data_IF_146075833968
#
_entry.id   IF_146075833968
#
_cell.length_a   1.000
_cell.length_b   1.000
_cell.length_c   1.000
_cell.angle_alpha   90.00
_cell.angle_beta   90.00
_cell.angle_gamma   90.00
#
_symmetry.space_group_name_H-M   'P 1'
#
loop_
_entity.id
_entity.type
_entity.pdbx_description
1 polymer ?
#
# COMPACT_ATOMS: atom_id res chain seq x y z
N UNK A 1 71.34 22.34 43.55
CA UNK A 1 69.90 22.42 43.94
C UNK A 1 69.04 23.81 44.11
N UNK A 2 68.48 24.49 42.95
CA UNK A 2 67.60 25.06 42.93
C UNK A 2 66.18 24.38 43.22
N UNK A 3 65.30 24.70 44.11
CA UNK A 3 64.04 24.29 44.53
C UNK A 3 62.89 25.10 43.35
N UNK A 4 62.53 24.38 42.74
CA UNK A 4 61.83 24.86 41.83
C UNK A 4 60.16 24.97 42.12
N UNK A 5 59.81 26.12 42.67
CA UNK A 5 58.53 26.35 43.17
C UNK A 5 57.49 25.65 42.48
N UNK A 6 56.83 25.00 43.52
CA UNK A 6 55.45 23.81 43.59
C UNK A 6 54.30 24.38 42.45
N UNK A 7 54.04 23.68 41.64
CA UNK A 7 52.88 23.96 40.82
C UNK A 7 51.91 24.94 41.36
N UNK A 8 51.32 26.08 40.94
CA UNK A 8 50.22 26.73 41.44
C UNK A 8 49.06 25.98 41.27
N UNK A 9 48.63 25.77 42.68
CA UNK A 9 46.98 24.91 42.55
C UNK A 9 46.30 25.96 42.28
N UNK A 10 45.14 25.35 41.29
CA UNK A 10 44.09 26.66 40.85
C UNK A 10 42.87 26.19 41.84
N UNK A 11 42.75 26.60 42.14
CA UNK A 11 41.63 27.23 43.46
C UNK A 11 40.25 27.24 42.69
N UNK A 12 39.21 26.58 42.74
CA UNK A 12 38.16 26.52 42.32
C UNK A 12 36.98 26.41 43.46
N UNK A 13 35.95 27.80 43.56
CA UNK A 13 34.87 27.85 44.14
C UNK A 13 33.81 27.57 43.00
N UNK A 14 32.42 26.56 43.55
CA UNK A 14 31.09 26.45 43.43
C UNK A 14 30.03 27.02 43.79
N UNK A 15 29.22 28.16 43.76
CA UNK A 15 28.71 28.68 44.33
C UNK A 15 26.84 27.95 44.09
N UNK A 16 26.27 26.79 44.55
CA UNK A 16 25.25 26.11 44.26
C UNK A 16 24.59 25.64 45.77
N UNK A 17 23.02 25.76 45.98
CA UNK A 17 22.48 25.03 47.07
C UNK A 17 22.25 23.98 46.26
N UNK A 18 21.94 23.87 45.12
CA UNK A 18 21.28 22.91 44.69
C UNK A 18 22.25 21.35 44.46
N UNK A 19 22.34 20.07 45.36
CA UNK A 19 23.48 19.65 45.10
C UNK A 19 23.91 18.43 44.26
N UNK A 20 22.94 18.35 43.48
CA UNK A 20 22.93 17.25 41.84
C UNK A 20 23.51 17.84 40.81
N UNK A 21 23.55 19.41 40.92
CA UNK A 21 24.34 20.44 40.30
C UNK A 21 25.95 20.54 40.43
N UNK A 22 26.08 20.71 41.72
CA UNK A 22 27.31 20.89 42.07
C UNK A 22 28.35 19.83 42.05
N UNK A 23 27.54 19.04 42.24
CA UNK A 23 28.29 17.05 41.94
C UNK A 23 28.90 17.13 40.77
N UNK A 24 27.82 17.64 39.52
CA UNK A 24 27.86 17.70 38.36
C UNK A 24 29.70 18.41 37.85
N UNK A 25 29.29 19.21 38.25
CA UNK A 25 30.27 20.60 37.81
C UNK A 25 31.70 20.15 38.40
N UNK A 26 31.71 20.21 40.15
CA UNK A 26 33.06 18.95 40.50
C UNK A 26 33.44 18.35 39.77
N UNK A 27 32.99 17.20 39.10
CA UNK A 27 33.25 16.36 38.25
C UNK A 27 33.85 16.37 36.89
N UNK A 28 32.75 17.52 36.48
CA UNK A 28 33.20 18.75 35.05
C UNK A 28 34.88 18.72 35.19
N UNK A 29 34.84 19.80 36.80
CA UNK A 29 36.29 20.73 37.13
C UNK A 29 37.26 19.88 37.22
N UNK A 30 37.62 18.51 37.46
CA UNK A 30 38.36 17.59 38.06
C UNK A 30 38.46 17.02 36.85
N UNK A 31 37.74 16.72 36.31
CA UNK A 31 37.69 15.74 34.73
C UNK A 31 38.77 17.10 33.51
N UNK A 32 38.73 18.10 33.76
CA UNK A 32 39.39 19.11 32.95
C UNK A 32 40.35 20.09 33.16
N UNK A 33 40.59 20.24 34.50
CA UNK A 33 41.70 20.87 35.29
C UNK A 33 42.57 19.69 35.73
N UNK A 34 42.55 18.26 35.96
CA UNK A 34 43.46 17.11 36.29
C UNK A 34 43.34 17.61 37.84
N UNK A 35 44.62 16.65 38.77
CA UNK A 35 44.68 16.37 40.02
C UNK A 35 45.22 17.70 40.90
N UNK A 36 45.96 18.86 39.85
CA UNK A 36 46.00 20.00 40.74
C UNK A 36 45.22 21.27 41.05
N UNK A 37 43.81 20.85 40.82
CA UNK A 37 42.98 21.69 40.87
C UNK A 37 42.04 21.46 42.71
N UNK A 38 42.07 22.60 43.60
CA UNK A 38 41.23 21.98 44.51
C UNK A 38 39.65 22.94 44.42
N UNK A 39 39.20 22.13 44.62
CA UNK A 39 37.30 22.31 44.84
C UNK A 39 36.37 22.81 45.73
N UNK A 40 36.04 23.66 46.31
CA UNK A 40 35.37 24.22 47.05
C UNK A 40 33.61 24.57 47.08
N UNK A 41 32.32 23.89 47.57
CA UNK A 41 31.23 24.57 47.32
C UNK A 41 30.63 25.45 48.32
N UNK A 42 29.64 25.95 48.18
CA UNK A 42 29.21 26.71 49.10
C UNK A 42 27.46 26.82 48.57
N UNK A 43 27.12 27.09 49.71
CA UNK A 43 25.39 26.45 49.71
C UNK A 43 24.45 28.14 49.58
N UNK A 44 25.14 28.94 50.51
CA UNK A 44 24.27 30.38 50.74
C UNK A 44 25.13 31.60 50.48
N UNK A 45 24.82 32.55 49.77
CA UNK A 45 25.44 33.90 50.02
C UNK A 45 26.87 34.31 51.15
N UNK A 46 26.62 33.95 52.59
CA UNK A 46 27.21 34.43 53.28
C UNK A 46 28.43 33.46 53.36
N UNK A 47 28.21 31.88 52.94
CA UNK A 47 29.15 31.09 53.07
C UNK A 47 30.15 31.32 52.06
N UNK A 48 29.50 31.68 50.69
CA UNK A 48 30.13 32.69 49.38
C UNK A 48 31.25 33.31 49.78
N UNK A 49 30.32 34.08 50.28
CA UNK A 49 31.29 35.78 50.60
C UNK A 49 32.46 35.47 51.25
N UNK A 50 32.51 34.49 52.42
CA UNK A 50 33.46 34.16 53.64
C UNK A 50 34.64 34.11 52.85
N UNK A 51 34.07 32.42 52.15
CA UNK A 51 35.22 31.66 51.68
C UNK A 51 35.74 31.97 50.27
N UNK A 52 35.65 33.65 49.72
CA UNK A 52 35.77 33.83 48.60
C UNK A 52 37.25 35.16 48.95
N UNK A 53 37.13 35.13 50.28
CA UNK A 53 37.62 36.07 50.99
C UNK A 53 39.25 35.31 51.32
N UNK A 54 38.17 34.59 52.67
CA UNK A 54 39.82 33.80 53.48
C UNK A 54 40.49 32.77 52.31
N UNK A 55 39.96 32.54 51.17
CA UNK A 55 40.36 30.93 50.32
C UNK A 55 41.24 31.30 49.14
N UNK A 56 40.45 32.77 48.36
CA UNK A 56 41.29 33.70 47.74
C UNK A 56 40.92 32.16 46.28
N UNK A 57 39.90 32.01 45.64
CA UNK A 57 39.67 31.24 44.38
C UNK A 57 40.32 32.01 43.32
N UNK A 58 40.74 31.68 42.18
CA UNK A 58 41.19 31.85 41.05
C UNK A 58 39.75 32.33 40.33
N UNK A 59 38.54 30.81 40.31
CA UNK A 59 37.38 31.32 39.78
C UNK A 59 36.39 30.69 40.37
N UNK A 60 35.47 31.35 40.45
CA UNK A 60 34.12 30.81 41.00
C UNK A 60 32.95 30.46 39.93
N UNK A 61 32.21 29.54 40.19
CA UNK A 61 31.52 29.14 39.39
C UNK A 61 29.97 29.43 39.95
N UNK A 62 29.21 30.41 39.52
CA UNK A 62 27.73 30.84 40.19
C UNK A 62 26.41 30.04 39.43
N UNK A 63 25.56 29.75 39.97
CA UNK A 63 24.94 28.77 39.92
C UNK A 63 23.79 30.51 39.95
N UNK A 64 23.38 31.02 38.52
CA UNK A 64 22.77 32.34 38.88
C UNK A 64 21.16 32.05 38.94
N UNK A 65 20.98 30.81 38.51
CA UNK A 65 19.21 30.72 38.96
C UNK A 65 18.85 30.60 40.23
N UNK A 66 20.14 30.76 41.31
CA UNK A 66 19.99 29.97 42.84
C UNK A 66 20.03 30.76 43.47
N UNK A 67 18.42 31.21 44.11
CA UNK A 67 18.23 31.98 45.13
C UNK A 67 18.37 32.17 46.59
N UNK A 68 19.20 31.40 46.59
CA UNK A 68 19.68 31.34 48.07
C UNK A 68 21.40 31.87 47.82
N UNK A 69 21.84 32.31 46.63
CA UNK A 69 23.16 32.99 46.48
C UNK A 69 22.90 34.48 45.43
N UNK A 70 22.48 35.51 46.75
CA UNK A 70 22.21 36.94 46.00
C UNK A 70 23.66 37.33 45.52
N UNK A 71 23.03 37.56 43.82
CA UNK A 71 24.33 38.22 42.64
C UNK A 71 24.05 39.61 42.99
N UNK A 72 23.73 40.54 43.26
CA UNK A 72 23.83 42.06 43.88
C UNK A 72 24.77 41.83 44.87
N UNK A 73 24.89 41.26 45.85
CA UNK A 73 25.93 41.26 47.28
C UNK A 73 27.23 40.57 46.51
N UNK A 74 26.94 39.40 46.23
CA UNK A 74 28.31 38.79 44.79
C UNK A 74 28.90 39.79 44.49
N UNK A 75 28.11 40.85 43.27
CA UNK A 75 29.00 41.32 42.06
C UNK A 75 29.36 42.68 43.34
N UNK A 76 29.11 43.18 44.36
CA UNK A 76 29.10 44.19 44.86
C UNK A 76 30.85 43.66 45.52
N UNK A 77 30.70 42.66 46.46
CA UNK A 77 32.41 42.11 46.96
C UNK A 77 33.53 41.66 45.73
N UNK A 78 32.53 41.46 44.80
CA UNK A 78 33.58 40.70 43.54
C UNK A 78 34.23 42.03 42.70
N UNK A 79 33.64 43.30 42.89
CA UNK A 79 34.53 44.46 42.21
C UNK A 79 35.05 44.99 43.33
N UNK A 80 34.54 45.30 44.88
CA UNK A 80 35.46 45.58 45.82
C UNK A 80 36.56 45.43 45.82
N UNK A 81 37.07 43.73 45.67
CA UNK A 81 38.47 42.86 46.11
C UNK A 81 39.35 43.50 44.86
N UNK A 82 40.93 43.25 45.52
CA UNK A 82 42.05 44.06 44.37
C UNK A 82 42.79 42.61 44.28
N UNK A 83 42.25 41.33 44.03
CA UNK A 83 43.13 40.42 43.72
C UNK A 83 42.92 39.67 42.15
N UNK A 84 43.26 39.29 41.79
CA UNK A 84 42.58 38.39 40.13
C UNK A 84 41.61 37.36 40.17
N UNK A 85 40.63 38.06 40.00
CA UNK A 85 39.42 36.13 40.07
C UNK A 85 38.57 36.53 39.06
N UNK A 86 37.99 35.22 38.34
CA UNK A 86 36.88 34.88 37.39
C UNK A 86 35.51 34.48 37.86
N UNK A 87 34.61 34.79 36.99
CA UNK A 87 33.40 34.46 37.82
C UNK A 87 32.91 34.22 36.55
N UNK A 88 32.53 32.35 36.60
CA UNK A 88 31.31 31.91 35.76
C UNK A 88 29.73 32.46 36.09
N UNK A 89 29.15 32.85 35.41
CA UNK A 89 27.03 32.37 35.55
C UNK A 89 26.89 31.22 34.65
N UNK A 90 26.46 30.24 35.42
CA UNK A 90 26.26 28.87 34.55
C UNK A 90 24.46 29.41 35.23
N UNK A 91 23.43 28.56 34.36
CA UNK A 91 22.30 28.37 34.59
C UNK A 91 21.69 26.87 34.26
N UNK A 92 21.05 26.31 35.32
CA UNK A 92 19.92 25.18 35.08
C UNK A 92 19.05 24.86 34.28
N UNK A 93 18.10 26.45 34.10
CA UNK A 93 16.95 26.31 33.64
C UNK A 93 16.96 26.53 32.44
N UNK A 94 18.14 27.06 31.70
CA UNK A 94 18.21 27.54 30.12
C UNK A 94 19.90 27.00 29.54
N UNK A 95 19.36 26.13 28.84
CA UNK A 95 20.63 25.90 27.75
C UNK A 95 20.92 27.23 26.64
N UNK A 96 21.79 28.05 27.55
CA UNK A 96 22.89 29.08 27.12
C UNK A 96 24.14 29.30 27.56
N UNK A 97 24.57 30.21 26.34
CA UNK A 97 25.85 30.78 26.91
C UNK A 97 26.62 30.86 28.21
N UNK A 98 27.28 30.04 28.32
CA UNK A 98 28.10 30.66 29.61
C UNK A 98 28.82 31.75 29.95
N UNK A 99 28.65 32.79 30.78
CA UNK A 99 28.88 33.98 30.56
C UNK A 99 30.48 33.90 31.57
N UNK A 100 31.39 34.47 31.06
CA UNK A 100 32.97 34.94 32.11
C UNK A 100 32.82 36.43 32.58
N UNK A 101 33.22 36.79 33.84
CA UNK A 101 33.61 37.70 33.81
C UNK A 101 34.80 37.79 34.55
N UNK A 102 36.25 38.61 34.59
CA UNK A 102 36.96 38.65 34.91
C UNK A 102 37.29 40.24 35.61
N UNK A 103 37.49 39.99 36.89
CA UNK A 103 37.79 41.32 37.83
C UNK A 103 38.37 42.44 37.52
N UNK A 104 39.19 42.26 36.47
CA UNK A 104 40.39 43.23 36.07
C UNK A 104 39.72 44.15 35.03
N UNK A 105 39.01 43.42 33.67
CA UNK A 105 38.32 44.49 32.74
C UNK A 105 37.02 44.25 33.25
N UNK A 106 36.42 43.84 34.06
CA UNK A 106 34.88 44.02 33.98
C UNK A 106 34.62 45.67 33.81
N UNK A 107 33.83 46.38 33.31
CA UNK A 107 33.25 47.21 32.58
C UNK A 107 31.83 47.87 33.19
N UNK A 108 31.40 48.83 33.32
CA UNK A 108 30.30 49.18 33.78
C UNK A 108 29.27 48.93 33.41
N UNK A 109 29.38 48.79 31.98
CA UNK A 109 27.98 47.99 31.04
C UNK A 109 28.08 46.61 31.57
N UNK A 110 29.15 46.12 31.96
CA UNK A 110 29.10 44.40 31.63
C UNK A 110 28.67 44.18 33.75
N UNK A 111 28.66 45.03 34.42
CA UNK A 111 28.44 45.49 35.67
C UNK A 111 27.03 45.38 35.91
N UNK A 112 26.60 45.70 34.80
CA UNK A 112 25.43 46.62 34.68
C UNK A 112 24.28 45.36 34.00
N UNK A 113 24.81 44.34 33.01
CA UNK A 113 24.42 42.91 31.88
C UNK A 113 24.54 42.28 33.43
N UNK A 114 25.30 42.09 34.36
CA UNK A 114 25.08 41.24 35.34
C UNK A 114 24.11 40.88 36.42
N UNK A 115 23.76 42.34 36.65
CA UNK A 115 22.47 42.72 37.88
C UNK A 115 20.94 42.74 36.70
N UNK A 116 21.28 42.47 35.35
CA UNK A 116 19.83 43.09 35.00
C UNK A 116 19.70 42.12 33.94
N UNK A 117 20.12 40.76 33.41
CA UNK A 117 20.01 39.62 32.79
C UNK A 117 19.08 39.91 31.59
N UNK A 118 19.43 41.01 30.63
CA UNK A 118 18.68 41.31 29.45
C UNK A 118 18.11 39.89 28.60
N UNK A 119 16.77 39.27 28.14
CA UNK A 119 16.95 38.81 27.51
C UNK A 119 17.35 38.15 26.04
N UNK A 120 18.53 37.16 26.36
CA UNK A 120 19.29 36.30 25.32
C UNK A 120 18.75 36.90 24.06
N UNK A 121 18.79 37.67 23.52
CA UNK A 121 18.79 37.85 21.98
C UNK A 121 19.70 36.38 21.53
N UNK A 122 19.22 35.91 20.19
CA UNK A 122 19.82 34.66 19.85
C UNK A 122 21.25 35.38 19.37
N UNK A 123 22.32 35.40 19.96
CA UNK A 123 23.78 35.32 18.92
C UNK A 123 24.15 33.48 18.78
N UNK A 124 23.09 32.92 18.32
CA UNK A 124 23.57 31.79 17.46
C UNK A 124 23.91 31.67 16.36
N UNK A 125 25.06 32.04 15.59
CA UNK A 125 25.46 32.25 14.52
C UNK A 125 27.08 31.94 14.28
N UNK A 126 28.03 31.80 15.54
CA UNK A 126 29.32 32.07 15.01
C UNK A 126 30.21 30.86 15.74
N UNK A 127 29.68 29.60 16.38
CA UNK A 127 30.51 28.61 16.24
C UNK A 127 29.66 27.15 16.42
N UNK A 128 28.73 27.19 16.04
CA UNK A 128 28.56 25.82 14.90
C UNK A 128 29.56 26.06 13.97
N UNK A 129 30.68 25.17 14.04
CA UNK A 129 31.93 24.37 13.14
C UNK A 129 30.52 23.98 12.63
N UNK A 130 30.56 24.94 11.21
CA UNK A 130 30.04 24.37 9.91
C UNK A 130 30.83 23.06 9.48
N UNK A 131 30.81 21.70 10.21
CA UNK A 131 30.54 20.51 9.31
C UNK A 131 30.01 20.66 8.53
N UNK A 132 30.78 21.40 7.34
CA UNK A 132 29.95 21.22 6.41
C UNK A 132 29.49 19.85 6.11
N UNK A 133 27.93 19.42 6.15
CA UNK A 133 27.74 18.04 5.63
C UNK A 133 27.70 17.82 3.99
N UNK A 134 28.86 17.41 3.46
CA UNK A 134 29.51 17.25 2.44
C UNK A 134 28.27 16.80 1.57
N UNK A 135 28.38 17.97 0.78
CA UNK A 135 27.05 17.91 -0.11
C UNK A 135 27.31 16.87 -0.73
N UNK A 136 28.51 15.94 -1.07
CA UNK A 136 28.81 15.11 -1.27
C UNK A 136 27.74 13.71 -1.38
N UNK A 137 27.57 13.98 -0.03
CA UNK A 137 26.52 12.15 0.35
C UNK A 137 25.42 12.97 -0.24
N UNK A 138 24.97 13.88 -0.40
CA UNK A 138 23.37 14.16 -0.77
C UNK A 138 23.34 13.65 -1.88
N UNK A 139 24.57 14.10 -2.94
CA UNK A 139 24.15 14.04 -4.01
C UNK A 139 24.65 12.75 -4.98
N UNK A 140 25.60 11.88 -3.68
CA UNK A 140 25.79 10.69 -3.87
C UNK A 140 24.50 9.86 -3.78
N UNK A 141 23.68 10.31 -2.66
CA UNK A 141 22.20 9.39 -2.04
C UNK A 141 21.37 9.88 -3.58
N UNK A 142 21.33 10.97 -3.93
CA UNK A 142 20.73 11.21 -5.23
C UNK A 142 21.00 10.52 -6.43
N UNK A 143 22.40 10.98 -6.95
CA UNK A 143 22.60 9.57 -8.08
C UNK A 143 22.29 8.32 -7.53
N UNK A 144 22.57 7.25 -6.73
CA UNK A 144 22.37 6.29 -6.22
C UNK A 144 20.60 5.97 -6.12
N UNK A 145 19.49 7.07 -5.93
CA UNK A 145 18.34 6.83 -5.88
C UNK A 145 18.16 6.91 -7.58
N UNK A 146 18.71 7.72 -8.69
CA UNK A 146 18.16 8.02 -9.50
C UNK A 146 18.84 6.62 -10.47
N UNK A 147 19.85 5.96 -10.53
CA UNK A 147 20.39 4.61 -10.97
C UNK A 147 19.65 3.21 -10.28
N UNK A 148 19.17 3.37 -9.18
CA UNK A 148 18.03 2.30 -8.54
C UNK A 148 17.35 2.50 -9.05
N UNK A 149 16.49 3.49 -9.49
CA UNK A 149 15.10 4.35 -10.11
C UNK A 149 15.41 3.65 -11.55
N UNK A 150 16.41 3.64 -12.34
CA UNK A 150 16.49 2.99 -13.82
C UNK A 150 16.37 1.51 -13.66
N UNK A 151 17.40 1.48 -12.95
CA UNK A 151 17.30 -0.71 -12.92
C UNK A 151 15.95 -0.84 -12.88
N UNK A 152 15.23 -0.66 -11.23
CA UNK A 152 14.11 -1.24 -10.84
C UNK A 152 13.04 -0.81 -12.22
N UNK A 153 13.07 0.13 -12.91
CA UNK A 153 11.92 0.78 -14.26
C UNK A 153 12.37 -0.64 -15.39
N UNK A 154 13.75 -0.57 -15.33
CA UNK A 154 14.17 -1.50 -16.35
C UNK A 154 13.69 -3.18 -15.99
N UNK A 155 14.08 -3.76 -14.78
CA UNK A 155 13.76 -4.85 -14.33
C UNK A 155 11.76 -5.14 -14.46
N UNK A 156 11.37 -3.76 -14.32
CA UNK A 156 9.88 -4.12 -14.27
C UNK A 156 9.21 -4.03 -15.48
N UNK A 157 9.54 -2.99 -16.19
CA UNK A 157 9.72 -3.01 -17.79
C UNK A 157 9.34 -4.25 -18.52
N UNK A 158 10.74 -4.97 -18.36
CA UNK A 158 11.44 -6.21 -18.98
C UNK A 158 10.94 -7.27 -18.22
N UNK A 159 9.97 -7.56 -17.57
CA UNK A 159 9.37 -9.01 -16.96
C UNK A 159 7.92 -8.86 -17.35
N UNK A 160 7.35 -7.78 -18.39
CA UNK A 160 6.01 -8.03 -19.08
C UNK A 160 5.15 -8.62 -18.30
N UNK A 161 4.96 -8.03 -17.15
CA UNK A 161 3.77 -7.83 -16.22
C UNK A 161 2.35 -8.10 -16.81
N UNK A 162 2.15 -7.35 -17.62
CA UNK A 162 0.83 -7.51 -18.54
C UNK A 162 0.95 -8.52 -19.22
N UNK A 163 -0.46 -9.41 -19.79
CA UNK A 163 -0.18 -10.04 -20.87
C UNK A 163 -0.13 -9.43 -22.06
N UNK A 164 -0.06 -9.57 -23.44
CA UNK A 164 -0.78 -8.86 -24.54
C UNK A 164 -2.07 -7.55 -24.60
N UNK A 165 -1.67 -6.72 -25.41
CA UNK A 165 -3.00 -5.19 -25.27
C UNK A 165 -3.34 -5.83 -26.55
N UNK A 166 -4.62 -6.41 -26.24
CA UNK A 166 -5.66 -6.88 -27.61
C UNK A 166 -6.96 -6.21 -27.03
N UNK A 167 -7.44 -4.86 -27.23
CA UNK A 167 -8.61 -3.68 -26.93
C UNK A 167 -8.27 -2.81 -26.74
N UNK A 168 -8.91 -1.90 -27.35
CA UNK A 168 -8.95 -0.21 -27.28
C UNK A 168 -8.96 0.39 -26.12
N UNK A 169 -9.57 -0.28 -24.98
CA UNK A 169 -9.59 -0.03 -23.57
C UNK A 169 -8.28 -0.54 -22.96
N UNK A 170 -7.58 -0.97 -23.52
CA UNK A 170 -6.50 -1.71 -22.92
C UNK A 170 -5.08 -0.29 -22.69
N UNK A 171 -5.02 0.36 -23.93
CA UNK A 171 -4.62 1.21 -24.54
C UNK A 171 -4.32 2.53 -23.18
N UNK A 172 -5.28 2.45 -22.73
CA UNK A 172 -5.22 3.83 -21.80
C UNK A 172 -4.60 3.18 -20.35
N UNK A 173 -5.31 2.45 -20.25
CA UNK A 173 -4.74 0.95 -19.25
C UNK A 173 -3.18 1.16 -18.74
N UNK A 174 -2.67 0.23 -19.79
CA UNK A 174 -1.55 0.59 -19.72
C UNK A 174 -0.47 1.62 -19.81
N UNK A 175 -0.88 2.55 -20.91
CA UNK A 175 -0.12 3.39 -19.91
C UNK A 175 0.25 4.41 -18.74
N UNK A 176 -1.52 4.33 -18.13
CA UNK A 176 -1.60 4.53 -17.54
C UNK A 176 -0.47 4.06 -15.69
N UNK A 177 -0.41 2.46 -16.30
CA UNK A 177 0.06 1.39 -15.44
C UNK A 177 1.29 1.90 -15.60
N UNK A 178 2.33 2.20 -16.62
CA UNK A 178 3.31 2.94 -17.01
C UNK A 178 4.07 4.11 -15.97
N UNK A 179 3.12 4.49 -16.25
CA UNK A 179 3.54 5.68 -15.32
C UNK A 179 3.24 5.50 -14.34
N UNK A 180 2.84 4.60 -13.54
CA UNK A 180 3.07 4.39 -11.91
C UNK A 180 3.79 3.43 -12.07
N UNK A 181 4.14 2.46 -12.96
CA UNK A 181 5.42 1.71 -12.78
C UNK A 181 6.65 2.64 -12.62
N UNK A 182 7.07 3.76 -13.38
CA UNK A 182 8.27 4.63 -13.20
C UNK A 182 8.02 5.46 -11.73
N UNK A 183 7.07 5.92 -11.17
CA UNK A 183 6.30 6.30 -10.43
C UNK A 183 6.76 5.73 -8.91
N UNK A 184 6.58 4.16 -8.96
CA UNK A 184 7.01 3.56 -7.58
C UNK A 184 8.25 2.89 -8.14
N UNK A 185 8.92 2.91 -9.19
CA UNK A 185 10.37 2.56 -9.18
C UNK A 185 11.27 3.75 -8.54
N UNK A 186 10.92 5.07 -8.80
CA UNK A 186 11.55 6.15 -7.64
C UNK A 186 11.05 6.12 -6.34
N UNK A 187 9.56 5.98 -5.81
CA UNK A 187 9.59 5.79 -4.49
C UNK A 187 10.26 5.09 -3.94
N UNK A 188 9.82 4.01 -4.37
CA UNK A 188 10.86 2.65 -3.57
C UNK A 188 12.00 2.74 -3.56
N UNK A 189 12.77 3.01 -4.61
CA UNK A 189 14.47 3.76 -4.81
C UNK A 189 15.00 5.23 -3.71
N UNK A 190 13.66 5.75 -4.05
CA UNK A 190 14.01 6.99 -2.81
C UNK A 190 14.10 6.94 -1.56
N UNK A 191 12.87 5.72 -1.22
CA UNK A 191 12.85 5.42 0.19
C UNK A 191 13.81 4.01 0.57
N UNK A 192 14.24 3.59 -0.37
CA UNK A 192 15.08 2.19 -0.43
C UNK A 192 16.88 3.03 0.02
N UNK A 193 17.03 3.30 -0.55
CA UNK A 193 18.47 4.53 -0.77
C UNK A 193 18.77 5.08 0.75
N UNK A 194 17.56 5.77 1.42
CA UNK A 194 18.02 6.60 1.98
C UNK A 194 17.88 5.80 3.56
N UNK A 195 17.30 4.67 3.32
CA UNK A 195 17.00 3.48 4.79
C UNK A 195 18.28 2.78 4.52
N UNK A 196 18.96 2.53 3.42
CA UNK A 196 20.34 1.86 3.67
C UNK A 196 21.52 2.71 4.28
N UNK A 197 21.03 3.88 3.04
CA UNK A 197 21.74 5.04 3.55
C UNK A 197 22.00 5.50 5.13
N UNK A 198 20.95 5.34 5.68
CA UNK A 198 21.09 5.72 7.23
C UNK A 198 21.85 4.42 7.83
N UNK A 199 21.66 3.55 7.67
CA UNK A 199 21.79 1.97 8.31
C UNK A 199 23.81 1.71 8.23
N UNK A 200 24.13 2.41 7.39
CA UNK A 200 25.58 2.40 6.84
C UNK A 200 26.55 3.83 7.71
N UNK A 201 26.01 4.90 7.29
CA UNK A 201 26.38 6.51 7.46
C UNK A 201 26.07 7.24 9.35
N UNK A 202 24.93 6.26 9.42
CA UNK A 202 24.72 6.96 10.65
C UNK A 202 24.45 5.76 12.00
N UNK A 203 25.43 4.73 11.26
CA UNK A 203 25.59 3.38 12.02
C UNK A 203 27.13 4.15 13.28
N UNK A 204 26.55 3.55 14.71
CA UNK A 204 27.50 3.62 15.67
C UNK A 204 29.01 3.12 15.46
N UNK A 205 29.83 3.45 15.65
CA UNK A 205 30.95 2.72 15.55
C UNK A 205 31.95 2.35 16.67
N UNK A 206 32.56 1.79 17.20
CA UNK A 206 33.19 1.41 18.09
C UNK A 206 33.59 2.33 18.70
N UNK A 207 33.30 3.09 20.30
CA UNK A 207 34.54 3.63 21.10
C UNK A 207 33.66 5.01 20.93
N UNK A 208 32.02 5.17 20.11
CA UNK A 208 31.36 6.28 20.26
C UNK A 208 30.25 6.37 20.98
N UNK A 209 30.12 6.46 22.65
CA UNK A 209 29.78 7.16 23.65
C UNK A 209 28.93 8.02 23.52
N UNK A 210 28.67 8.80 22.34
CA UNK A 210 27.82 10.24 22.43
C UNK A 210 26.37 9.78 21.63
N UNK A 211 25.69 10.77 22.31
CA UNK A 211 24.03 10.72 21.73
C UNK A 211 24.02 11.39 20.34
N UNK A 212 23.40 10.71 19.30
CA UNK A 212 22.97 11.56 17.81
C UNK A 212 22.54 12.73 18.24
N UNK A 213 22.77 13.40 17.18
CA UNK A 213 22.62 15.39 17.58
C UNK A 213 20.62 15.45 17.76
N UNK A 214 20.21 16.20 18.53
CA UNK A 214 18.78 16.26 18.85
C UNK A 214 17.64 17.36 18.35
N UNK A 215 16.84 16.36 17.20
CA UNK A 215 15.83 17.36 16.93
C UNK A 215 14.67 16.65 16.55
N UNK A 216 13.59 17.46 16.77
CA UNK A 216 12.08 16.75 16.91
C UNK A 216 11.47 17.16 15.81
N UNK A 217 11.91 18.20 14.98
CA UNK A 217 11.10 18.54 13.67
C UNK A 217 11.83 19.30 12.54
N UNK A 218 11.38 19.49 11.27
CA UNK A 218 11.41 20.18 10.69
C UNK A 218 10.04 20.75 9.65
N UNK A 219 9.39 22.10 10.01
CA UNK A 219 8.50 22.42 9.77
C UNK A 219 8.46 22.47 8.11
N UNK A 220 9.50 22.85 7.18
CA UNK A 220 9.56 23.02 6.09
C UNK A 220 9.59 21.54 5.34
N UNK A 221 10.57 20.42 5.68
CA UNK A 221 10.29 19.48 5.09
C UNK A 221 9.19 18.46 5.08
N UNK A 222 8.36 18.96 6.41
CA UNK A 222 6.97 18.28 6.91
C UNK A 222 5.82 18.91 5.88
N UNK A 223 6.48 20.49 5.39
CA UNK A 223 5.66 20.94 4.16
C UNK A 223 5.46 20.14 3.01
N UNK A 224 6.81 20.48 2.35
CA UNK A 224 7.57 19.90 1.38
C UNK A 224 6.78 18.27 1.08
N UNK A 225 6.95 16.92 2.07
CA UNK A 225 6.82 15.86 1.93
C UNK A 225 4.81 15.94 1.93
N UNK A 226 4.39 16.81 2.26
CA UNK A 226 3.12 16.36 2.62
C UNK A 226 2.38 17.41 1.04
N UNK A 227 2.79 18.43 0.71
CA UNK A 227 2.35 19.01 0.18
C UNK A 227 2.76 18.15 -1.90
N UNK A 228 3.33 17.65 -1.93
CA UNK A 228 4.34 16.92 -2.89
C UNK A 228 3.54 15.71 -3.31
N UNK A 229 3.28 14.60 -2.06
CA UNK A 229 2.52 13.67 -2.19
C UNK A 229 0.54 13.90 -2.44
N UNK A 230 0.30 14.96 -2.18
CA UNK A 230 -1.17 15.51 -2.40
C UNK A 230 -1.11 15.30 -4.11
N UNK A 231 -0.42 16.47 -4.00
CA UNK A 231 -0.28 17.08 -5.47
C UNK A 231 -0.08 16.17 -6.73
N UNK A 232 0.42 14.78 -6.43
CA UNK A 232 1.02 13.64 -7.25
C UNK A 232 -0.24 13.07 -7.07
N UNK A 233 -1.01 12.57 -5.92
CA UNK A 233 -2.51 11.73 -5.83
C UNK A 233 -3.51 12.17 -6.53
N UNK A 234 -3.31 13.81 -6.39
CA UNK A 234 -4.53 14.81 -7.24
C UNK A 234 -4.63 14.58 -8.86
N UNK A 235 -3.46 14.94 -9.05
CA UNK A 235 -3.06 14.53 -10.54
C UNK A 235 -3.43 13.10 -11.11
N UNK A 236 -2.80 12.16 -10.35
CA UNK A 236 -3.01 11.02 -10.94
C UNK A 236 -4.88 10.35 -11.02
N UNK A 237 -5.48 10.84 -9.81
CA UNK A 237 -6.59 10.99 -10.08
C UNK A 237 -7.05 11.42 -10.87
N UNK A 238 -7.04 12.51 -11.54
CA UNK A 238 -7.44 13.19 -12.69
C UNK A 238 -6.86 12.96 -14.24
N UNK A 239 -5.82 11.84 -14.15
CA UNK A 239 -5.53 11.30 -15.43
C UNK A 239 -6.44 9.44 -14.91
N UNK A 240 -6.96 9.13 -14.25
CA UNK A 240 -7.70 8.05 -13.59
C UNK A 240 -9.00 8.78 -14.09
N UNK A 241 -9.31 9.72 -13.86
CA UNK A 241 -10.69 10.08 -14.56
C UNK A 241 -10.99 10.28 -15.83
N UNK A 242 -10.00 10.66 -16.69
CA UNK A 242 -9.86 10.60 -18.01
C UNK A 242 -9.68 9.34 -18.30
N UNK A 243 -8.92 8.83 -18.40
CA UNK A 243 -8.87 7.23 -18.60
C UNK A 243 -10.16 6.12 -18.55
N UNK A 244 -10.82 6.72 -17.04
CA UNK A 244 -12.16 6.04 -16.99
C UNK A 244 -13.15 6.68 -17.68
N UNK A 245 -13.51 7.30 -18.39
CA UNK A 245 -14.20 8.27 -19.46
C UNK A 245 -13.80 7.74 -21.03
N UNK A 246 -12.29 7.48 -21.44
CA UNK A 246 -12.11 6.64 -22.76
C UNK A 246 -12.88 5.33 -22.74
N UNK A 247 -12.23 4.58 -21.33
CA UNK A 247 -12.57 3.10 -21.50
C UNK A 247 -14.15 3.01 -21.68
N UNK A 248 -15.00 3.83 -21.25
CA UNK A 248 -16.61 3.71 -21.31
C UNK A 248 -16.97 4.39 -22.09
N UNK A 249 -16.14 4.73 -23.27
CA UNK A 249 -16.51 5.40 -24.14
C UNK A 249 -17.67 4.54 -25.09
N UNK A 250 -19.17 4.65 -25.53
CA UNK A 250 -20.20 4.07 -26.18
C UNK A 250 -20.00 4.42 -27.68
N UNK A 251 -19.67 3.39 -28.64
CA UNK A 251 -19.96 3.58 -30.33
C UNK A 251 -21.54 3.39 -30.30
N UNK A 252 -22.18 4.45 -31.67
CA UNK A 252 -23.15 4.29 -32.25
C UNK A 252 -23.58 3.04 -32.32
N UNK A 253 -22.93 2.13 -32.57
CA UNK A 253 -23.54 1.00 -33.50
C UNK A 253 -22.98 -0.64 -32.75
N UNK A 254 -22.68 -1.07 -31.45
CA UNK A 254 -22.38 -1.74 -31.10
C UNK A 254 -22.62 -2.81 -31.44
N UNK A 255 -21.94 -4.12 -31.37
CA UNK A 255 -22.48 -5.52 -31.16
C UNK A 255 -22.95 -5.49 -29.80
N UNK A 256 -24.24 -6.20 -29.75
CA UNK A 256 -24.87 -6.27 -28.26
C UNK A 256 -24.32 -7.99 -28.17
N UNK A 257 -24.24 -8.18 -26.93
CA UNK A 257 -23.78 -9.31 -26.53
C UNK A 257 -24.77 -9.85 -25.23
N UNK A 258 -25.48 -10.39 -24.83
CA UNK A 258 -26.11 -10.44 -23.67
C UNK A 258 -24.83 -11.99 -22.67
N UNK A 259 -24.35 -11.29 -21.40
CA UNK A 259 -23.61 -12.30 -21.09
C UNK A 259 -24.60 -12.78 -19.71
N UNK A 260 -24.51 -14.48 -19.73
CA UNK A 260 -25.16 -14.79 -18.43
C UNK A 260 -24.21 -15.88 -17.91
N UNK A 261 -23.84 -15.64 -16.33
CA UNK A 261 -22.77 -16.44 -15.73
C UNK A 261 -24.08 -17.48 -14.68
N UNK A 262 -23.43 -18.61 -14.64
CA UNK A 262 -24.07 -19.25 -13.11
C UNK A 262 -22.80 -20.49 -12.88
N UNK A 263 -22.96 -21.10 -11.34
CA UNK A 263 -21.80 -22.04 -11.38
C UNK A 263 -21.94 -23.40 -12.15
N UNK A 264 -20.91 -23.44 -13.31
CA UNK A 264 -19.54 -22.65 -13.32
C UNK A 264 -19.62 -22.64 -14.78
N UNK A 265 -20.59 -21.61 -15.43
CA UNK A 265 -20.35 -21.61 -16.66
C UNK A 265 -20.68 -20.05 -17.57
N UNK A 266 -20.13 -20.07 -18.59
CA UNK A 266 -20.44 -18.85 -19.59
C UNK A 266 -21.21 -19.10 -20.62
N UNK A 267 -23.07 -17.79 -20.63
CA UNK A 267 -23.56 -18.13 -21.50
C UNK A 267 -23.51 -16.88 -22.11
N UNK A 268 -23.30 -16.78 -23.74
CA UNK A 268 -23.59 -15.85 -24.57
C UNK A 268 -24.73 -15.84 -25.37
N UNK A 269 -25.18 -15.00 -25.57
CA UNK A 269 -26.64 -14.78 -25.99
C UNK A 269 -26.39 -13.74 -27.08
N UNK A 270 -26.78 -13.78 -28.36
CA UNK A 270 -26.48 -12.49 -29.51
C UNK A 270 -27.88 -12.19 -30.21
N UNK A 271 -28.64 -11.36 -29.54
CA UNK A 271 -29.91 -10.93 -30.00
C UNK A 271 -30.55 -10.72 -31.20
N UNK A 272 -29.51 -9.95 -31.85
CA UNK A 272 -29.83 -9.60 -33.26
C UNK A 272 -29.85 -10.55 -34.02
N UNK A 273 -29.42 -12.14 -34.02
CA UNK A 273 -29.03 -12.95 -34.55
C UNK A 273 -29.99 -14.17 -34.05
N UNK A 274 -30.73 -14.12 -32.59
CA UNK A 274 -30.68 -15.49 -31.84
C UNK A 274 -30.25 -16.09 -31.27
N UNK A 275 -28.92 -16.20 -31.41
CA UNK A 275 -27.89 -17.43 -31.56
C UNK A 275 -27.57 -17.40 -29.28
N UNK A 276 -27.02 -18.92 -29.16
CA UNK A 276 -26.86 -18.31 -27.60
C UNK A 276 -25.76 -20.05 -28.23
N UNK A 277 -24.09 -19.63 -27.77
CA UNK A 277 -23.15 -19.74 -27.52
C UNK A 277 -22.86 -20.21 -26.28
N UNK A 278 -22.28 -21.25 -25.72
CA UNK A 278 -20.83 -21.44 -25.00
C UNK A 278 -19.35 -20.94 -25.32
N UNK A 279 -19.31 -20.15 -26.59
CA UNK A 279 -18.15 -19.12 -26.91
C UNK A 279 -18.63 -18.44 -26.94
N UNK A 280 -17.38 -17.13 -26.62
CA UNK A 280 -17.67 -15.49 -27.30
C UNK A 280 -17.10 -15.35 -28.51
N UNK A 281 -17.76 -14.99 -29.51
CA UNK A 281 -17.17 -14.73 -30.88
C UNK A 281 -17.62 -12.99 -30.84
N UNK A 282 -16.44 -12.63 -30.97
CA UNK A 282 -16.35 -11.00 -31.57
C UNK A 282 -15.58 -10.85 -33.04
N UNK A 283 -15.70 -9.85 -33.77
CA UNK A 283 -15.05 -9.07 -35.07
C UNK A 283 -14.17 -8.06 -34.41
N UNK A 284 -12.81 -8.19 -34.98
CA UNK A 284 -11.78 -6.99 -34.38
C UNK A 284 -12.66 -5.88 -35.10
N UNK A 285 -12.31 -4.77 -34.29
CA UNK A 285 -12.09 -2.90 -34.62
C UNK A 285 -13.77 -2.80 -34.29
N UNK A 286 -14.31 -3.60 -33.64
CA UNK A 286 -16.22 -3.41 -33.75
C UNK A 286 -16.20 -3.67 -32.14
N UNK A 287 -16.83 -2.62 -31.68
CA UNK A 287 -17.49 -2.57 -30.17
C UNK A 287 -18.40 -3.85 -29.77
N UNK A 288 -18.29 -4.31 -28.93
CA UNK A 288 -19.16 -5.03 -28.47
C UNK A 288 -20.16 -4.35 -27.03
N UNK A 289 -21.25 -4.04 -26.91
CA UNK A 289 -21.49 -3.89 -25.52
C UNK A 289 -22.47 -5.00 -25.20
N UNK A 290 -21.34 -5.56 -23.72
CA UNK A 290 -22.12 -6.78 -23.37
C UNK A 290 -22.68 -6.29 -22.29
N UNK A 291 -23.92 -6.90 -22.24
CA UNK A 291 -25.27 -6.62 -21.29
C UNK A 291 -24.75 -7.98 -19.83
N UNK A 292 -24.40 -7.20 -18.88
CA UNK A 292 -24.26 -8.83 -17.78
C UNK A 292 -25.33 -9.57 -16.92
N UNK A 293 -25.92 -10.45 -16.43
CA UNK A 293 -26.82 -10.69 -15.33
C UNK A 293 -25.73 -12.38 -14.68
N UNK A 294 -26.16 -12.31 -13.71
CA UNK A 294 -26.01 -13.98 -12.94
C UNK A 294 -27.32 -14.12 -13.08
N UNK A 295 -27.15 -16.14 -12.81
CA UNK A 295 -28.39 -16.84 -12.37
C UNK A 295 -28.43 -17.23 -11.02
N UNK A 296 -27.38 -16.86 -10.40
CA UNK A 296 -27.31 -17.65 -9.14
C UNK A 296 -26.25 -16.82 -7.76
N UNK A 297 -25.13 -16.36 -8.24
CA UNK A 297 -24.36 -15.56 -7.08
C UNK A 297 -23.68 -14.35 -7.91
N UNK A 298 -22.66 -13.82 -7.30
CA UNK A 298 -22.23 -12.86 -7.88
C UNK A 298 -20.68 -13.73 -8.33
N UNK A 299 -20.82 -13.14 -9.75
CA UNK A 299 -19.64 -13.41 -10.90
C UNK A 299 -18.90 -12.32 -11.22
N UNK A 300 -17.25 -12.38 -11.98
CA UNK A 300 -17.11 -11.33 -12.69
C UNK A 300 -16.34 -11.42 -13.87
N UNK A 301 -16.65 -11.08 -15.15
CA UNK A 301 -16.29 -11.07 -16.38
C UNK A 301 -15.06 -10.47 -16.47
N UNK A 302 -13.71 -11.11 -17.36
CA UNK A 302 -12.42 -10.70 -17.10
C UNK A 302 -12.12 -11.62 -18.19
N UNK A 303 -11.50 -10.74 -19.42
CA UNK A 303 -10.85 -10.86 -20.41
C UNK A 303 -8.96 -10.43 -20.03
N UNK A 304 -8.06 -10.81 -19.49
CA UNK A 304 -6.94 -9.67 -19.02
C UNK A 304 -6.03 -9.27 -19.94
N UNK A 305 -6.32 -9.51 -21.50
CA UNK A 305 -5.92 -9.01 -22.49
C UNK A 305 -6.45 -7.76 -22.98
N UNK A 306 -7.50 -7.80 -22.24
CA UNK A 306 -8.60 -6.42 -22.88
C UNK A 306 -9.01 -5.22 -21.21
N UNK A 307 -7.87 -6.05 -20.50
CA UNK A 307 -7.84 -4.66 -19.08
C UNK A 307 -9.19 -4.47 -18.63
N UNK A 308 -10.43 -4.57 -19.21
CA UNK A 308 -11.26 -4.55 -18.62
C UNK A 308 -12.35 -5.72 -17.93
N UNK A 309 -13.00 -5.35 -16.67
CA UNK A 309 -13.93 -6.49 -15.60
C UNK A 309 -15.03 -5.92 -14.95
N UNK A 310 -16.38 -6.51 -15.51
CA UNK A 310 -17.21 -6.04 -14.77
C UNK A 310 -17.94 -7.53 -13.99
N UNK A 311 -18.30 -7.25 -12.95
CA UNK A 311 -19.46 -7.99 -12.30
C UNK A 311 -20.60 -8.16 -12.42
N UNK A 312 -20.72 -9.41 -12.34
CA UNK A 312 -22.30 -9.81 -13.01
C UNK A 312 -23.26 -10.10 -11.34
N UNK A 313 -24.27 -9.24 -11.44
CA UNK A 313 -24.78 -9.80 -9.97
C UNK A 313 -26.53 -10.19 -10.23
N UNK A 314 -27.01 -11.13 -9.85
CA UNK A 314 -28.15 -11.29 -9.52
C UNK A 314 -29.12 -10.69 -9.03
N UNK A 315 -30.29 -10.61 -10.24
CA UNK A 315 -31.29 -9.93 -9.73
C UNK A 315 -31.95 -9.28 -11.58
N UNK A 316 -32.92 -8.60 -11.64
CA UNK A 316 -33.01 -8.26 -13.30
C UNK A 316 -33.29 -6.57 -13.03
N UNK A 317 -33.34 -5.97 -11.40
CA UNK A 317 -32.72 -4.67 -11.65
C UNK A 317 -30.99 -4.37 -11.88
N UNK A 318 -30.35 -5.20 -11.17
CA UNK A 318 -28.75 -5.36 -11.16
C UNK A 318 -27.98 -5.71 -12.54
N UNK A 319 -28.68 -5.85 -13.85
CA UNK A 319 -27.89 -5.59 -14.46
C UNK A 319 -26.66 -5.06 -14.98
N UNK A 320 -25.45 -5.22 -15.43
CA UNK A 320 -24.24 -4.37 -15.84
C UNK A 320 -24.33 -4.36 -17.01
N UNK A 321 -23.16 -3.40 -17.57
CA UNK A 321 -22.92 -2.99 -19.07
C UNK A 321 -21.11 -3.03 -18.90
N UNK A 322 -20.20 -3.70 -19.98
CA UNK A 322 -19.12 -3.74 -20.23
C UNK A 322 -19.24 -3.32 -21.56
N UNK A 323 -18.14 -2.65 -21.80
CA UNK A 323 -18.11 -2.24 -23.49
C UNK A 323 -16.40 -2.61 -23.65
N UNK A 324 -16.28 -3.51 -24.83
CA UNK A 324 -14.62 -4.06 -25.27
C UNK A 324 -14.70 -3.81 -27.00
N UNK A 325 -13.85 -2.96 -27.17
CA UNK A 325 -13.43 -3.38 -28.53
C UNK A 325 -12.38 -3.99 -28.81
N UNK A 326 -12.47 -4.70 -29.76
CA UNK A 326 -10.97 -6.07 -29.44
C UNK A 326 -10.01 -5.22 -30.87
N UNK A 327 -8.60 -5.71 -30.60
CA UNK A 327 -7.86 -4.92 -31.59
C UNK A 327 -6.92 -5.83 -32.15
N UNK A 328 -7.13 -6.95 -31.43
CA UNK A 328 -6.11 -8.02 -32.28
C UNK A 328 -6.81 -9.13 -32.22
N UNK A 329 -7.13 -10.37 -33.29
CA UNK A 329 -7.42 -11.23 -33.90
C UNK A 329 -6.66 -12.52 -32.59
N UNK A 330 -7.21 -13.26 -32.70
CA UNK A 330 -7.06 -14.54 -31.54
C UNK A 330 -7.87 -15.05 -30.84
N UNK A 331 -7.38 -15.90 -29.99
CA UNK A 331 -8.51 -16.58 -29.07
C UNK A 331 -8.16 -16.79 -28.06
N UNK A 332 -8.77 -16.01 -27.06
CA UNK A 332 -8.39 -15.62 -25.68
C UNK A 332 -9.65 -16.13 -24.66
N UNK A 333 -9.67 -16.02 -23.63
CA UNK A 333 -10.68 -16.33 -22.44
C UNK A 333 -11.01 -15.63 -21.70
N UNK A 334 -12.67 -15.83 -21.14
CA UNK A 334 -12.52 -15.03 -20.34
C UNK A 334 -12.34 -15.49 -18.55
N UNK A 335 -12.01 -15.11 -17.81
CA UNK A 335 -12.21 -15.57 -16.61
C UNK A 335 -13.47 -15.48 -15.68
N UNK A 336 -13.71 -16.51 -14.32
CA UNK A 336 -14.53 -15.85 -13.71
C UNK A 336 -13.47 -14.90 -12.61
N UNK A 337 -13.73 -13.94 -11.94
CA UNK A 337 -12.97 -12.83 -10.86
C UNK A 337 -13.48 -12.24 -10.07
N UNK A 338 -14.63 -13.09 -9.86
CA UNK A 338 -15.25 -13.23 -8.30
C UNK A 338 -15.38 -14.74 -7.97
N UNK A 339 -15.03 -14.69 -6.38
CA UNK A 339 -15.11 -16.01 -5.50
C UNK A 339 -16.68 -17.07 -5.54
N UNK A 340 -16.63 -17.50 -6.74
CA UNK A 340 -17.85 -18.05 -6.64
C UNK A 340 -18.75 -19.60 -6.50
N UNK A 341 -17.65 -20.24 -5.55
CA UNK A 341 -17.73 -21.46 -5.73
C UNK A 341 -16.81 -22.31 -5.53
N UNK A 342 -17.10 -23.60 -4.96
CA UNK A 342 -16.11 -24.55 -5.37
C UNK A 342 -14.82 -24.67 -6.74
N UNK A 343 -15.56 -24.67 -7.64
CA UNK A 343 -15.35 -24.52 -9.39
C UNK A 343 -14.66 -23.18 -9.66
N UNK A 344 -14.49 -22.31 -9.15
CA UNK A 344 -14.50 -20.66 -9.32
C UNK A 344 -13.66 -20.54 -10.21
N UNK A 345 -12.10 -21.27 -9.99
CA UNK A 345 -11.00 -21.33 -10.47
C UNK A 345 -10.51 -21.70 -11.84
N UNK A 346 -11.94 -22.65 -12.38
CA UNK A 346 -11.88 -23.40 -13.77
C UNK A 346 -13.48 -22.88 -14.49
N UNK A 347 -14.01 -21.56 -13.98
CA UNK A 347 -15.11 -20.90 -14.65
C UNK A 347 -14.62 -20.11 -15.74
N UNK A 348 -13.64 -20.70 -16.86
CA UNK A 348 -13.58 -20.16 -18.03
C UNK A 348 -14.29 -20.57 -19.03
N UNK A 349 -13.84 -19.19 -20.65
CA UNK A 349 -14.73 -20.37 -21.69
C UNK A 349 -13.90 -19.63 -22.53
N UNK A 350 -13.98 -19.90 -23.92
CA UNK A 350 -13.23 -19.50 -24.94
C UNK A 350 -13.92 -17.93 -25.56
N UNK A 351 -12.86 -16.49 -26.15
CA UNK A 351 -13.08 -15.68 -26.50
C UNK A 351 -12.68 -15.95 -27.55
N UNK A 352 -13.30 -15.19 -28.75
CA UNK A 352 -12.46 -15.71 -30.16
C UNK A 352 -12.69 -14.58 -30.70
N UNK A 353 -11.51 -13.77 -31.48
CA UNK A 353 -11.49 -12.81 -31.79
C UNK A 353 -11.12 -12.89 -33.04
N UNK A 354 -12.10 -12.57 -34.13
CA UNK A 354 -11.97 -12.71 -35.38
C UNK A 354 -12.27 -11.79 -36.26
N UNK A 355 -12.15 -11.60 -37.77
CA UNK A 355 -12.27 -10.88 -38.92
C UNK A 355 -14.01 -10.67 -38.85
N UNK A 356 -14.48 -9.93 -39.54
CA UNK A 356 -16.07 -9.83 -39.54
C UNK A 356 -16.46 -10.88 -40.93
N UNK A 357 -15.69 -11.07 -41.66
CA UNK A 357 -15.93 -12.22 -42.73
C UNK A 357 -16.28 -13.86 -41.68
N UNK A 358 -15.36 -13.70 -41.27
CA UNK A 358 -15.61 -15.31 -40.36
C UNK A 358 -16.40 -14.75 -39.26
N UNK A 359 -16.70 -14.59 -38.71
CA UNK A 359 -17.54 -13.50 -37.63
C UNK A 359 -19.00 -13.96 -38.71
N UNK A 360 -19.25 -13.71 -39.52
CA UNK A 360 -20.87 -13.66 -40.65
C UNK A 360 -20.74 -14.80 -41.04
N UNK A 361 -19.86 -15.48 -40.95
CA UNK A 361 -19.42 -17.44 -41.28
C UNK A 361 -19.65 -18.15 -40.34
N UNK A 362 -19.71 -17.64 -38.88
CA UNK A 362 -20.10 -18.34 -37.78
C UNK A 362 -21.29 -18.10 -37.53
N UNK A 363 -21.84 -17.16 -37.65
CA UNK A 363 -23.35 -16.37 -37.18
C UNK A 363 -23.84 -17.68 -38.54
N UNK A 364 -23.92 -17.76 -39.64
CA UNK A 364 -24.27 -18.64 -40.68
C UNK A 364 -24.40 -19.99 -40.61
N UNK A 365 -23.34 -20.48 -40.04
CA UNK A 365 -23.28 -21.90 -39.39
C UNK A 365 -23.71 -22.27 -38.32
N UNK A 366 -24.05 -21.34 -37.15
CA UNK A 366 -25.09 -21.49 -35.80
C UNK A 366 -26.53 -21.54 -36.35
N UNK A 367 -26.96 -20.76 -37.42
CA UNK A 367 -28.27 -20.26 -37.94
C UNK A 367 -28.56 -22.28 -38.75
N UNK A 368 -27.84 -22.66 -39.14
CA UNK A 368 -27.95 -23.66 -40.25
C UNK A 368 -27.98 -24.53 -39.25
N UNK A 369 -26.91 -24.71 -38.31
CA UNK A 369 -26.89 -25.89 -37.15
C UNK A 369 -27.88 -26.30 -36.35
N UNK A 370 -29.17 -25.11 -36.33
CA UNK A 370 -30.39 -25.86 -35.90
C UNK A 370 -30.99 -26.92 -36.26
N UNK A 371 -30.86 -28.22 -35.93
CA UNK A 371 -31.43 -29.21 -36.62
C UNK A 371 -32.49 -29.89 -36.32
N UNK A 372 -33.18 -30.69 -37.04
CA UNK A 372 -34.21 -30.88 -36.44
C UNK A 372 -34.03 -32.29 -35.40
N UNK A 373 -33.23 -32.57 -35.33
CA UNK A 373 -32.97 -34.03 -34.05
C UNK A 373 -33.14 -33.43 -32.57
N UNK A 374 -34.31 -34.24 -32.04
CA UNK A 374 -34.02 -33.22 -30.48
C UNK A 374 -32.66 -33.74 -29.48
N UNK A 375 -32.01 -35.02 -29.89
CA UNK A 375 -30.99 -35.43 -29.11
C UNK A 375 -29.71 -34.48 -29.50
N UNK A 376 -29.49 -34.01 -30.76
CA UNK A 376 -28.75 -33.80 -31.25
C UNK A 376 -28.80 -31.33 -30.54
N UNK A 377 -30.34 -31.31 -30.32
CA UNK A 377 -30.50 -30.18 -29.75
C UNK A 377 -30.33 -29.72 -28.53
N UNK A 378 -30.57 -30.82 -27.52
CA UNK A 378 -30.52 -31.72 -26.21
C UNK A 378 -29.06 -31.05 -25.83
N UNK A 379 -28.06 -31.58 -26.58
CA UNK A 379 -26.55 -31.82 -26.12
C UNK A 379 -26.37 -30.30 -26.26
N UNK A 380 -26.49 -29.49 -27.55
CA UNK A 380 -26.32 -28.27 -27.44
C UNK A 380 -26.93 -27.03 -26.31
N UNK A 381 -28.24 -27.66 -26.24
CA UNK A 381 -28.96 -26.54 -25.17
C UNK A 381 -27.66 -27.29 -23.79
N UNK A 382 -27.57 -28.35 -23.30
CA UNK A 382 -27.20 -28.91 -22.11
C UNK A 382 -25.83 -28.21 -22.03
N UNK A 383 -25.06 -28.18 -23.28
CA UNK A 383 -24.13 -27.53 -22.86
C UNK A 383 -23.91 -25.84 -22.76
N UNK A 384 -24.60 -25.07 -24.00
CA UNK A 384 -24.86 -23.45 -23.81
C UNK A 384 -25.24 -23.14 -22.12
N UNK A 385 -26.39 -24.01 -21.41
CA UNK A 385 -26.72 -23.40 -20.35
C UNK A 385 -25.71 -24.08 -19.25
N UNK A 386 -24.84 -24.53 -18.93
CA UNK A 386 -23.89 -25.12 -18.27
C UNK A 386 -23.99 -26.21 -17.65
N UNK A 387 -24.88 -27.11 -18.20
CA UNK A 387 -25.22 -28.54 -17.38
C UNK A 387 -23.79 -29.24 -17.63
N UNK A 388 -23.36 -29.11 -18.81
CA UNK A 388 -22.35 -29.92 -18.90
C UNK A 388 -20.75 -29.28 -17.94
N UNK A 389 -21.04 -28.55 -17.49
CA UNK A 389 -20.05 -28.21 -16.37
C UNK A 389 -19.94 -28.96 -14.88
N UNK A 390 -21.17 -29.54 -14.78
CA UNK A 390 -21.30 -30.13 -13.24
C UNK A 390 -21.44 -31.53 -13.85
N UNK A 391 -22.42 -31.85 -14.82
CA UNK A 391 -22.82 -33.39 -15.51
C UNK A 391 -22.11 -33.76 -16.15
N UNK A 392 -21.54 -35.02 -16.03
CA UNK A 392 -20.55 -35.86 -16.78
C UNK A 392 -21.08 -36.92 -17.75
N UNK A 393 -20.75 -37.67 -19.05
CA UNK A 393 -21.77 -37.99 -20.00
C UNK A 393 -20.62 -38.98 -20.15
N UNK A 394 -19.27 -39.37 -19.20
CA UNK A 394 -18.30 -40.53 -19.96
C UNK A 394 -18.14 -41.27 -18.32
N UNK A 395 -19.13 -41.14 -17.28
CA UNK A 395 -19.13 -41.73 -16.29
C UNK A 395 -17.65 -40.99 -15.27
N UNK A 396 -17.67 -40.06 -15.34
CA UNK A 396 -16.20 -39.38 -14.37
C UNK A 396 -17.12 -38.50 -12.80
N UNK A 397 -16.65 -38.78 -12.34
CA UNK A 397 -16.67 -37.93 -10.94
C UNK A 397 -17.09 -36.41 -11.50
N UNK A 398 -18.37 -35.72 -11.20
CA UNK A 398 -18.41 -33.85 -11.25
C UNK A 398 -19.18 -33.70 -9.94
N UNK A 399 -19.84 -32.54 -9.88
CA UNK A 399 -20.30 -31.86 -8.85
C UNK A 399 -21.56 -32.43 -8.93
N UNK A 400 -22.25 -32.52 -10.10
CA UNK A 400 -23.50 -33.33 -10.39
C UNK A 400 -23.49 -35.31 -10.81
N UNK A 401 -24.18 -35.50 -10.79
CA UNK A 401 -24.07 -36.79 -10.94
C UNK A 401 -23.44 -36.65 -12.78
N UNK A 402 -22.98 -38.34 -12.88
CA UNK A 402 -23.14 -38.85 -14.15
C UNK A 402 -24.20 -38.67 -14.73
N UNK A 403 -24.71 -38.25 -16.60
CA UNK A 403 -25.58 -38.99 -17.20
C UNK A 403 -25.54 -40.00 -17.80
N UNK A 404 -24.62 -40.61 -17.92
CA UNK A 404 -23.83 -42.15 -18.34
C UNK A 404 -24.73 -42.98 -17.67
N UNK A 405 -25.55 -44.34 -18.29
CA UNK A 405 -26.67 -44.78 -18.08
C UNK A 405 -27.22 -44.52 -16.55
N UNK A 406 -28.18 -42.93 -16.91
CA UNK A 406 -28.48 -42.78 -15.67
C UNK A 406 -29.82 -42.94 -16.15
N UNK A 407 -30.76 -43.10 -17.23
CA UNK A 407 -31.75 -43.01 -17.43
C UNK A 407 -32.63 -44.52 -16.94
N UNK A 408 -33.52 -44.65 -16.35
CA UNK A 408 -34.15 -45.63 -16.11
C UNK A 408 -33.42 -46.51 -14.77
N UNK A 409 -32.44 -45.70 -13.92
CA UNK A 409 -31.83 -46.64 -13.12
C UNK A 409 -32.43 -46.21 -11.85
N UNK A 410 -32.42 -46.83 -10.97
CA UNK A 410 -33.29 -46.27 -9.49
C UNK A 410 -32.40 -45.84 -8.70
N UNK A 411 -32.55 -44.71 -8.35
CA UNK A 411 -31.84 -44.22 -7.33
C UNK A 411 -32.50 -43.74 -6.05
N UNK A 412 -31.56 -44.10 -4.45
CA UNK A 412 -32.25 -43.68 -3.45
C UNK A 412 -31.74 -41.83 -3.57
N UNK A 413 -32.67 -41.37 -3.02
CA UNK A 413 -33.11 -39.58 -2.68
C UNK A 413 -32.59 -39.30 -1.63
N UNK A 414 -32.26 -38.02 -0.70
CA UNK A 414 -31.63 -38.33 0.82
C UNK A 414 -32.47 -38.11 1.85
N UNK A 415 -34.11 -38.25 1.83
CA UNK A 415 -34.85 -39.07 2.74
C UNK A 415 -35.27 -40.25 2.74
N UNK A 416 -34.55 -41.15 2.06
CA UNK A 416 -34.19 -42.64 1.91
C UNK A 416 -35.53 -43.62 1.20
N UNK A 417 -36.29 -42.81 0.34
CA UNK A 417 -36.90 -43.20 -0.25
C UNK A 417 -36.06 -43.06 -1.92
N UNK A 418 -36.69 -44.60 -2.48
CA UNK A 418 -36.49 -44.81 -3.95
C UNK A 418 -37.17 -44.58 -4.97
N UNK A 419 -36.32 -43.76 -6.33
CA UNK A 419 -37.51 -43.26 -7.75
C UNK A 419 -36.77 -43.56 -8.86
N UNK A 420 -37.48 -43.77 -9.89
CA UNK A 420 -37.10 -44.48 -10.86
C UNK A 420 -36.67 -43.11 -12.11
N UNK A 421 -35.33 -43.10 -12.44
CA UNK A 421 -34.80 -41.71 -13.37
C UNK A 421 -35.35 -41.80 -14.76
N UNK A 422 -36.95 -41.52 -14.63
CA UNK A 422 -37.97 -41.54 -16.13
C UNK A 422 -37.52 -39.70 -16.23
N UNK A 423 -38.88 -39.52 -17.24
CA UNK A 423 -39.05 -38.65 -17.75
C UNK A 423 -39.31 -36.98 -16.62
N UNK A 424 -40.17 -37.40 -16.05
CA UNK A 424 -40.78 -36.63 -14.64
C UNK A 424 -39.33 -36.66 -13.73
N UNK A 425 -38.75 -37.56 -13.46
CA UNK A 425 -37.68 -36.99 -12.73
C UNK A 425 -36.64 -36.17 -13.24
N UNK A 426 -36.59 -36.24 -14.60
CA UNK A 426 -35.58 -35.22 -14.94
C UNK A 426 -36.17 -34.15 -15.29
N UNK A 427 -36.91 -33.84 -15.72
CA UNK A 427 -37.90 -33.01 -15.58
C UNK A 427 -38.03 -32.28 -14.30
N UNK A 428 -38.12 -33.00 -13.53
CA UNK A 428 -38.62 -31.94 -11.75
C UNK A 428 -36.81 -31.68 -11.42
N UNK A 429 -36.27 -32.60 -11.92
CA UNK A 429 -34.63 -32.29 -11.42
C UNK A 429 -34.24 -30.86 -11.99
N UNK A 430 -34.63 -30.76 -13.05
CA UNK A 430 -34.31 -29.19 -14.01
C UNK A 430 -35.05 -28.18 -13.67
N UNK A 431 -36.62 -28.65 -13.14
CA UNK A 431 -37.38 -27.00 -13.07
C UNK A 431 -37.38 -27.09 -11.36
N UNK A 432 -37.02 -28.47 -10.62
CA UNK A 432 -36.76 -28.14 -9.11
C UNK A 432 -36.04 -28.89 -8.76
N UNK A 433 -34.48 -28.25 -8.90
CA UNK A 433 -33.56 -29.24 -8.48
C UNK A 433 -33.06 -29.87 -7.06
N UNK A 434 -34.12 -29.31 -6.02
CA UNK A 434 -34.06 -29.69 -4.19
C UNK A 434 -34.68 -30.36 -4.14
N UNK A 435 -36.09 -30.86 -4.97
CA UNK A 435 -37.37 -31.26 -4.47
C UNK A 435 -36.90 -33.18 -4.51
N UNK A 436 -35.98 -33.55 -5.18
CA UNK A 436 -35.93 -35.00 -5.05
C UNK A 436 -34.34 -34.96 -5.52
N UNK A 437 -33.58 -34.92 -4.80
CA UNK A 437 -31.94 -35.08 -4.62
C UNK A 437 -31.32 -36.01 -4.66
N UNK A 438 -30.70 -37.23 -5.14
CA UNK A 438 -30.26 -38.00 -4.89
C UNK A 438 -28.81 -38.19 -3.90
N UNK A 439 -28.74 -39.10 -2.96
CA UNK A 439 -28.29 -39.24 -1.85
C UNK A 439 -26.60 -39.27 -2.31
N UNK A 440 -26.13 -39.00 -2.61
CA UNK A 440 -24.41 -38.95 -3.07
C UNK A 440 -24.42 -37.55 -3.67
N UNK A 441 -25.97 -36.76 -3.84
CA UNK A 441 -25.42 -35.24 -4.35
C UNK A 441 -25.11 -33.87 -3.36
N UNK A 442 -25.01 -32.98 -3.85
CA UNK A 442 -24.78 -31.91 -2.95
C UNK A 442 -26.15 -31.11 -2.99
N UNK A 443 -27.11 -30.99 -2.46
CA UNK A 443 -28.72 -29.45 -2.41
C UNK A 443 -27.75 -28.58 -2.40
N UNK A 444 -28.32 -27.59 -3.71
CA UNK A 444 -28.41 -26.15 -3.33
C UNK A 444 -27.46 -26.00 -4.07
N UNK A 445 -26.65 -26.70 -5.03
CA UNK A 445 -25.39 -26.64 -6.17
C UNK A 445 -26.43 -26.25 -7.23
N UNK A 446 -27.56 -26.90 -8.42
CA UNK A 446 -27.87 -26.67 -9.24
C UNK A 446 -28.63 -25.62 -9.49
N UNK A 447 -28.87 -24.62 -10.18
CA UNK A 447 -29.61 -23.06 -10.00
C UNK A 447 -30.71 -23.60 -10.43
N UNK A 448 -31.62 -22.80 -9.40
CA UNK A 448 -33.20 -23.22 -9.36
C UNK A 448 -33.99 -22.02 -10.26
N UNK A 449 -33.11 -21.26 -10.82
CA UNK A 449 -33.98 -20.63 -11.98
C UNK A 449 -34.30 -20.81 -13.70
N UNK A 450 -33.69 -22.49 -13.81
CA UNK A 450 -33.70 -23.27 -14.73
C UNK A 450 -34.69 -23.05 -15.72
N UNK A 451 -36.41 -22.97 -14.90
CA UNK A 451 -37.81 -23.08 -14.94
C UNK A 451 -38.03 -21.95 -15.84
N UNK A 452 -37.35 -20.64 -15.43
CA UNK A 452 -37.68 -19.43 -16.04
C UNK A 452 -36.93 -19.10 -16.91
N UNK A 453 -35.50 -19.52 -17.67
CA UNK A 453 -33.92 -19.48 -18.55
C UNK A 453 -34.69 -20.76 -19.46
N UNK A 454 -35.93 -21.45 -19.27
CA UNK A 454 -35.54 -22.42 -20.65
C UNK A 454 -37.15 -22.91 -20.70
N UNK A 455 -37.10 -23.15 -22.17
CA UNK A 455 -38.95 -24.04 -22.69
C UNK A 455 -39.00 -25.24 -22.11
N UNK A 456 -40.25 -25.54 -22.35
CA UNK A 456 -40.59 -27.19 -21.91
C UNK A 456 -39.89 -28.17 -22.79
N UNK A 457 -40.05 -27.12 -24.46
CA UNK A 457 -39.12 -28.28 -25.59
C UNK A 457 -37.86 -28.36 -25.45
N UNK A 458 -37.53 -27.01 -25.02
CA UNK A 458 -35.49 -26.94 -24.51
C UNK A 458 -35.61 -28.08 -23.89
N UNK A 459 -36.25 -28.73 -22.26
CA UNK A 459 -36.02 -29.19 -21.44
C UNK A 459 -36.16 -30.72 -22.20
N UNK A 460 -37.40 -30.56 -22.72
CA UNK A 460 -37.59 -32.36 -23.56
C UNK A 460 -36.48 -32.80 -24.80
N UNK A 461 -35.83 -31.73 -25.11
CA UNK A 461 -34.82 -32.22 -26.23
C UNK A 461 -32.93 -32.39 -25.15
N UNK A 462 -32.95 -31.85 -24.00
CA UNK A 462 -32.31 -32.05 -23.01
C UNK A 462 -32.42 -33.69 -21.81
N UNK A 463 -33.48 -33.59 -22.17
CA UNK A 463 -34.14 -35.29 -21.93
C UNK A 463 -33.82 -35.82 -23.01
N UNK A 464 -34.22 -35.67 -23.84
CA UNK A 464 -33.83 -36.84 -25.01
C UNK A 464 -32.63 -37.07 -25.48
N UNK A 465 -31.47 -36.04 -25.43
CA UNK A 465 -29.65 -36.27 -25.23
C UNK A 465 -30.22 -37.10 -23.67
N UNK A 466 -29.97 -36.82 -22.85
CA UNK A 466 -29.99 -37.70 -21.55
C UNK A 466 -30.22 -38.75 -22.02
N UNK A 467 -31.07 -39.56 -22.69
CA UNK A 467 -31.34 -40.41 -23.41
C UNK A 467 -30.50 -41.60 -24.13
N UNK A 468 -29.97 -41.17 -24.79
CA UNK A 468 -28.32 -41.19 -25.63
C UNK A 468 -27.70 -41.95 -25.21
N UNK A 469 -27.21 -41.24 -24.03
CA UNK A 469 -26.09 -41.36 -23.14
C UNK A 469 -26.11 -43.03 -22.14
N UNK A 470 -26.58 -44.37 -22.90
CA UNK A 470 -26.47 -44.84 -21.49
C UNK A 470 -24.96 -45.97 -21.78
#
# INVERSE_FOLDING_TARGET
>A
MSDSPAPAENKIMIASANPLFRKGLEKMVLGRYGKSTIVRATTTTSETLELMESWQPDLVIVDYDDKSISRAEFLHQFVAGDLPMKVMLVSLQASGAVVVYDRRTLTPAQAQDWLSTPQLAPQTEALISRRSFSMKHFVFAGVLVLVLTFLVDLLLSTTRLLPVQASLQAQPIDRLFDLEIIAISFLFSLIVVFIVYSLIVFRRKPGQEEDGAYFKSNNPLEIIWTIIPLSAVIGLSYFGAITLGQTRQADPAPLEIKVVAGQWFWRFEYPEYGIVSDKMYMPVDQQAKLTLTSMDVIHSFWVPEFRVKQDLLPGENLVRELRITPTLIGEYKVRCAEMCGTSHAYMESPVIVVSQTDFDTWVQGELAAIGTDPAARGERWASTNGCRSCHSVDGTTSVGPTWRGLFGKTVELMDGSFVVVDDDYLYTAITSPNTQVAKDSIPNVMPQTYKDSLSDDQIADIIAFIKTLQ
#
